data_IF_107157499395
#
_entry.id   IF_107157499395
#
_cell.length_a   1.000
_cell.length_b   1.000
_cell.length_c   1.000
_cell.angle_alpha   90.00
_cell.angle_beta   90.00
_cell.angle_gamma   90.00
#
_symmetry.space_group_name_H-M   'P 1'
#
loop_
_entity.id
_entity.type
_entity.pdbx_description
1 polymer ?
#
# COMPACT_ATOMS: atom_id res chain seq x y z
N UNK A 1 1.04 38.06 -21.62
CA UNK A 1 1.58 36.52 -21.88
C UNK A 1 0.28 35.12 -21.61
N UNK A 2 0.05 34.91 -22.50
CA UNK A 2 -1.29 34.56 -22.81
C UNK A 2 -0.99 32.70 -22.60
N UNK A 3 -1.26 32.54 -20.94
CA UNK A 3 -1.08 31.08 -20.52
C UNK A 3 -2.06 30.17 -20.97
N UNK A 4 -1.50 29.31 -22.09
CA UNK A 4 -2.86 28.41 -23.10
C UNK A 4 -2.98 27.32 -21.71
N UNK A 5 -3.86 27.04 -21.13
CA UNK A 5 -4.35 26.25 -20.23
C UNK A 5 -5.03 24.83 -20.99
N UNK A 6 -4.04 23.80 -21.14
CA UNK A 6 -5.09 23.09 -21.53
C UNK A 6 -3.92 21.64 -22.10
N UNK A 7 -3.80 21.11 -21.33
CA UNK A 7 -4.30 19.61 -20.89
C UNK A 7 -4.07 18.80 -19.45
N UNK A 8 -5.12 18.27 -19.05
CA UNK A 8 -5.02 16.93 -18.11
C UNK A 8 -4.66 16.62 -17.58
N UNK A 9 -4.63 16.61 -16.38
CA UNK A 9 -3.93 16.26 -15.08
C UNK A 9 -4.66 14.84 -14.82
N UNK A 10 -4.49 13.80 -15.64
CA UNK A 10 -5.65 12.40 -15.22
C UNK A 10 -4.54 11.35 -15.60
N UNK A 11 -3.33 11.37 -16.18
CA UNK A 11 -2.43 10.60 -16.47
C UNK A 11 -2.00 9.52 -15.40
N UNK A 12 -2.17 9.67 -14.49
CA UNK A 12 -1.85 8.66 -13.06
C UNK A 12 -2.76 8.18 -12.02
N UNK A 13 -4.18 8.19 -12.93
CA UNK A 13 -5.13 7.76 -11.85
C UNK A 13 -4.91 6.04 -11.87
N UNK A 14 -5.15 5.45 -10.61
CA UNK A 14 -4.91 3.57 -10.92
C UNK A 14 -6.32 3.12 -10.11
N UNK A 15 -7.39 3.72 -10.57
CA UNK A 15 -8.51 3.14 -10.11
C UNK A 15 -9.85 3.75 -10.84
N UNK A 16 -11.11 2.97 -11.23
CA UNK A 16 -11.80 3.22 -11.68
C UNK A 16 -13.30 3.23 -10.93
N UNK A 17 -14.07 4.30 -11.44
CA UNK A 17 -15.36 4.73 -10.60
C UNK A 17 -16.43 4.12 -11.49
N UNK A 18 -16.32 4.62 -12.72
CA UNK A 18 -17.15 4.27 -13.68
C UNK A 18 -18.72 3.62 -13.51
N UNK A 19 -18.98 2.62 -13.05
CA UNK A 19 -19.61 1.81 -12.28
C UNK A 19 -20.37 1.79 -10.77
N UNK A 20 -19.38 2.97 -10.33
CA UNK A 20 -19.75 3.16 -8.93
C UNK A 20 -20.88 3.96 -8.76
N UNK A 21 -21.86 2.84 -7.98
CA UNK A 21 -23.41 3.21 -7.05
C UNK A 21 -23.16 3.28 -5.77
N UNK A 22 -23.75 4.72 -5.19
CA UNK A 22 -23.19 4.11 -3.69
C UNK A 22 -24.88 3.55 -3.37
N UNK A 23 -24.67 2.34 -2.70
CA UNK A 23 -25.88 1.94 -1.55
C UNK A 23 -26.51 3.07 -0.26
N UNK A 24 -26.93 3.60 -0.06
CA UNK A 24 -27.22 4.44 1.25
C UNK A 24 -27.66 3.90 2.13
N UNK A 25 -28.01 2.51 2.14
CA UNK A 25 -29.12 1.31 2.84
C UNK A 25 -29.73 2.94 4.31
N UNK A 26 -29.20 2.39 5.64
CA UNK A 26 -29.83 3.08 6.74
C UNK A 26 -29.57 4.64 6.37
N UNK A 27 -28.88 5.48 5.50
CA UNK A 27 -28.53 6.31 5.31
C UNK A 27 -29.03 7.26 4.54
N UNK A 28 -30.84 6.64 3.63
CA UNK A 28 -30.95 6.75 2.28
C UNK A 28 -31.98 8.59 2.94
N UNK A 29 -32.32 8.58 3.88
CA UNK A 29 -33.09 10.11 4.15
C UNK A 29 -31.98 11.36 4.20
N UNK A 30 -30.74 10.93 4.57
CA UNK A 30 -29.74 11.84 4.46
C UNK A 30 -28.89 11.82 3.32
N UNK A 31 -28.78 10.88 2.50
CA UNK A 31 -27.89 10.68 1.11
C UNK A 31 -28.84 11.71 0.37
N UNK A 32 -30.28 11.31 0.29
CA UNK A 32 -31.40 12.17 -1.04
C UNK A 32 -31.64 13.75 -0.75
N UNK A 33 -30.70 14.25 0.62
CA UNK A 33 -30.79 15.44 0.89
C UNK A 33 -29.36 15.93 -0.20
N UNK A 34 -29.43 17.43 -0.56
CA UNK A 34 -28.46 18.01 -1.42
C UNK A 34 -27.68 18.13 -0.66
N UNK A 35 -27.34 18.02 0.65
CA UNK A 35 -25.85 18.11 1.26
C UNK A 35 -25.41 16.94 1.01
N UNK A 36 -26.36 15.79 1.36
CA UNK A 36 -25.71 14.03 1.05
C UNK A 36 -25.32 14.13 -0.35
N UNK A 37 -25.90 14.47 -1.98
CA UNK A 37 -25.17 14.33 -2.88
C UNK A 37 -24.26 14.92 -3.18
N UNK A 38 -23.91 16.52 -2.79
CA UNK A 38 -22.68 17.05 -3.19
C UNK A 38 -22.05 16.64 -2.12
N UNK A 39 -22.17 15.62 -1.19
CA UNK A 39 -20.94 15.30 0.11
C UNK A 39 -20.77 14.09 -1.16
N UNK A 40 -21.42 13.43 -1.32
CA UNK A 40 -20.99 12.16 -2.16
C UNK A 40 -20.44 12.61 -3.46
N UNK A 41 -20.63 13.09 -4.16
CA UNK A 41 -19.73 13.67 -5.03
C UNK A 41 -18.67 14.19 -4.82
N UNK A 42 -18.32 15.23 -3.75
CA UNK A 42 -16.81 15.47 -2.81
C UNK A 42 -16.49 14.20 -2.85
N UNK A 43 -16.87 13.00 -2.52
CA UNK A 43 -16.34 11.84 -1.85
C UNK A 43 -15.37 10.92 -3.25
N UNK A 44 -16.65 11.36 -4.35
CA UNK A 44 -15.88 10.26 -5.69
C UNK A 44 -15.27 11.51 -6.27
N UNK A 45 -14.80 12.86 -5.90
CA UNK A 45 -14.16 13.77 -7.02
C UNK A 45 -12.53 12.57 -6.51
N UNK A 46 -11.95 12.53 -8.13
CA UNK A 46 -10.50 11.48 -8.09
C UNK A 46 -9.57 12.18 -7.23
N UNK A 47 -9.30 13.20 -7.11
CA UNK A 47 -8.58 13.83 -5.79
C UNK A 47 -8.84 13.24 -4.67
N UNK A 48 -9.75 13.12 -4.11
CA UNK A 48 -10.56 12.86 -2.54
C UNK A 48 -10.31 11.09 -2.65
N UNK A 49 -10.31 10.34 -3.56
CA UNK A 49 -10.23 9.13 -3.93
C UNK A 49 -8.70 8.17 -3.31
N UNK A 50 -8.05 9.40 -4.62
CA UNK A 50 -6.39 9.79 -4.24
C UNK A 50 -5.75 9.80 -2.66
N UNK A 51 -6.60 10.96 -2.19
CA UNK A 51 -6.21 10.99 -0.33
C UNK A 51 -6.65 9.98 0.23
N UNK A 52 -7.43 9.29 -0.05
CA UNK A 52 -7.98 8.20 0.90
C UNK A 52 -7.07 6.64 0.68
N UNK A 53 -6.71 7.00 -0.52
CA UNK A 53 -5.60 5.77 -0.72
C UNK A 53 -4.20 6.05 -0.26
N UNK A 54 -3.54 7.00 -0.56
CA UNK A 54 -2.35 7.61 0.09
C UNK A 54 -2.44 7.09 1.39
N UNK A 55 -3.54 7.62 2.07
CA UNK A 55 -3.65 7.48 3.84
C UNK A 55 -3.62 5.97 3.68
N UNK A 56 -4.41 5.01 3.02
CA UNK A 56 -4.39 3.64 3.20
C UNK A 56 -3.25 3.11 3.33
N UNK A 57 -2.08 3.40 2.01
CA UNK A 57 -0.79 3.00 1.83
C UNK A 57 -0.25 3.53 3.08
N UNK A 58 -0.03 4.64 3.90
CA UNK A 58 0.28 4.96 4.82
C UNK A 58 -0.06 4.19 6.19
N UNK A 59 -1.01 3.07 5.83
CA UNK A 59 -1.61 2.54 7.20
C UNK A 59 -2.41 3.25 8.36
N UNK A 60 -3.18 4.38 7.56
CA UNK A 60 -3.64 5.21 8.54
C UNK A 60 -5.18 5.39 7.77
N UNK A 61 -6.03 6.09 8.79
CA UNK A 61 -7.54 6.14 8.45
C UNK A 61 -7.74 7.18 6.97
N UNK A 62 -8.58 5.67 6.41
CA UNK A 62 -8.91 6.59 4.61
C UNK A 62 -9.66 8.25 5.01
N UNK A 63 -10.35 7.97 5.70
CA UNK A 63 -10.93 9.53 6.03
C UNK A 63 -10.45 10.74 6.33
N UNK A 64 -9.17 10.41 7.18
CA UNK A 64 -8.56 11.52 7.68
C UNK A 64 -8.33 12.47 7.15
N UNK A 65 -7.34 12.35 5.79
CA UNK A 65 -6.88 13.40 5.14
C UNK A 65 -7.91 13.90 4.36
N UNK A 66 -8.91 13.77 4.25
CA UNK A 66 -10.58 14.20 4.34
C UNK A 66 -10.95 15.35 4.78
N UNK A 67 -11.27 15.07 5.59
CA UNK A 67 -11.51 16.00 7.55
C UNK A 67 -11.59 17.42 7.04
N UNK A 68 -10.29 18.04 6.92
CA UNK A 68 -10.08 19.31 6.30
C UNK A 68 -10.58 20.31 5.32
N UNK A 69 -10.57 19.50 4.22
CA UNK A 69 -11.56 19.84 3.01
C UNK A 69 -12.74 19.95 3.25
N UNK A 70 -13.63 18.54 4.16
CA UNK A 70 -15.33 18.79 4.21
C UNK A 70 -15.56 19.72 5.06
N UNK A 71 -14.71 20.12 6.29
CA UNK A 71 -14.71 21.83 6.87
C UNK A 71 -15.14 22.64 5.52
N UNK A 72 -14.07 22.73 5.01
CA UNK A 72 -13.98 23.76 4.15
C UNK A 72 -15.15 23.97 3.20
N UNK A 73 -15.15 22.99 2.50
CA UNK A 73 -16.23 22.99 1.66
C UNK A 73 -17.81 23.31 2.45
N UNK A 74 -18.25 22.81 3.39
CA UNK A 74 -19.52 21.87 3.51
C UNK A 74 -19.51 23.06 5.17
N UNK A 75 -18.30 23.76 5.75
CA UNK A 75 -18.64 24.03 6.96
C UNK A 75 -19.17 23.26 8.36
N UNK A 76 -20.06 23.93 9.28
CA UNK A 76 -20.54 23.03 10.28
C UNK A 76 -21.01 22.08 10.38
N UNK A 77 -21.84 21.71 9.04
CA UNK A 77 -22.72 20.55 8.59
C UNK A 77 -22.13 18.99 9.19
N UNK A 78 -20.57 19.44 8.63
CA UNK A 78 -20.53 17.67 8.12
C UNK A 78 -19.30 17.72 10.05
N UNK A 79 -20.32 18.32 10.95
CA UNK A 79 -19.27 18.29 12.29
C UNK A 79 -20.65 16.70 12.79
N UNK A 80 -21.79 17.13 12.29
CA UNK A 80 -22.81 16.42 12.81
C UNK A 80 -22.26 14.92 12.42
N UNK A 81 -22.15 13.64 14.07
CA UNK A 81 -22.25 12.50 13.26
C UNK A 81 -22.65 11.70 12.51
N UNK A 82 -23.92 12.20 12.47
CA UNK A 82 -25.08 10.91 11.47
C UNK A 82 -24.11 11.44 10.39
N UNK A 83 -23.62 12.81 9.56
CA UNK A 83 -23.07 12.68 8.44
C UNK A 83 -21.68 12.49 8.92
N UNK A 84 -20.80 12.34 9.73
CA UNK A 84 -19.62 11.96 9.53
C UNK A 84 -19.63 9.98 9.56
N UNK A 85 -20.73 9.56 9.76
CA UNK A 85 -20.92 7.95 9.70
C UNK A 85 -21.38 7.41 8.14
N UNK A 86 -21.91 8.66 7.71
CA UNK A 86 -22.15 8.24 6.16
C UNK A 86 -21.08 8.65 5.69
N UNK A 87 -20.53 9.50 5.86
CA UNK A 87 -18.82 9.81 4.71
C UNK A 87 -18.01 8.65 5.22
N UNK A 88 -18.37 7.95 6.51
CA UNK A 88 -17.35 7.14 6.65
C UNK A 88 -17.89 5.42 6.16
N UNK A 89 -18.94 5.56 5.65
CA UNK A 89 -20.01 4.98 5.17
C UNK A 89 -19.84 4.89 3.57
N UNK A 90 -19.94 5.64 2.97
CA UNK A 90 -19.40 5.99 1.99
C UNK A 90 -17.78 5.20 1.62
N UNK A 91 -16.93 6.01 2.40
CA UNK A 91 -15.51 6.02 1.96
C UNK A 91 -15.50 4.36 2.02
N UNK A 92 -15.69 3.72 3.31
CA UNK A 92 -15.93 1.85 2.08
C UNK A 92 -16.25 1.61 1.47
N UNK A 93 -17.58 2.14 0.74
CA UNK A 93 -17.90 1.61 -0.16
C UNK A 93 -17.08 1.86 -1.53
N UNK A 94 -16.53 3.06 -1.88
CA UNK A 94 -15.11 3.60 -2.29
C UNK A 94 -14.51 2.78 -2.55
N UNK A 95 -13.69 2.64 -1.65
CA UNK A 95 -12.79 1.82 -0.91
C UNK A 95 -12.54 0.04 -1.34
N UNK A 96 -13.54 -0.13 -1.15
CA UNK A 96 -13.97 -1.58 -1.38
C UNK A 96 -14.48 -1.44 -2.69
N UNK A 97 -14.98 -0.67 -3.68
CA UNK A 97 -15.22 -0.83 -5.14
C UNK A 97 -13.56 -0.92 -6.01
N UNK A 98 -13.32 0.30 -5.47
CA UNK A 98 -11.59 -0.01 -5.85
C UNK A 98 -10.64 -1.01 -5.47
N UNK A 99 -10.77 -1.88 -5.01
CA UNK A 99 -10.18 -3.36 -4.91
C UNK A 99 -9.31 -3.29 -3.20
N UNK A 100 -9.34 -2.26 -2.36
CA UNK A 100 -9.23 -2.66 -1.46
C UNK A 100 -10.16 -3.39 -0.32
N UNK A 101 -9.38 -3.68 0.59
CA UNK A 101 -10.21 -4.44 1.08
C UNK A 101 -10.27 -3.67 2.83
N UNK A 102 -11.34 -3.54 3.64
CA UNK A 102 -11.58 -3.64 5.11
C UNK A 102 -10.71 -4.22 5.98
N UNK A 103 -10.29 -3.68 6.83
CA UNK A 103 -8.74 -3.77 7.58
C UNK A 103 -9.08 -3.76 8.99
N UNK A 104 -9.09 -2.80 9.41
CA UNK A 104 -9.48 -2.47 10.70
C UNK A 104 -10.66 -1.75 10.84
N UNK A 105 -11.70 -1.64 12.12
CA UNK A 105 -12.73 -0.94 12.25
C UNK A 105 -12.06 0.01 13.33
N UNK A 106 -12.60 1.38 13.55
CA UNK A 106 -13.06 2.64 14.63
C UNK A 106 -10.93 2.69 15.17
N UNK A 107 -9.81 2.53 14.71
CA UNK A 107 -9.15 2.74 14.50
C UNK A 107 -9.08 4.67 14.75
N UNK A 108 -8.18 4.51 16.15
CA UNK A 108 -8.29 6.15 16.90
C UNK A 108 -6.83 7.08 15.95
N UNK A 109 -7.53 8.05 15.78
CA UNK A 109 -7.01 9.11 14.53
C UNK A 109 -6.16 10.08 16.41
N UNK A 110 -4.70 10.34 15.95
CA UNK A 110 -4.07 11.01 16.88
C UNK A 110 -3.97 12.17 16.50
N UNK A 111 -4.53 13.02 15.71
CA UNK A 111 -4.24 14.73 15.42
C UNK A 111 -5.95 14.84 15.38
N UNK A 112 -5.99 16.03 15.83
CA UNK A 112 -7.17 16.52 15.86
C UNK A 112 -7.26 17.30 14.54
N UNK A 113 -8.94 16.61 14.24
CA UNK A 113 -9.63 16.55 13.21
C UNK A 113 -10.81 16.83 13.56
N UNK A 114 -11.77 16.62 12.09
CA UNK A 114 -13.03 16.14 12.05
C UNK A 114 -13.50 14.79 12.48
N UNK A 115 -12.78 14.09 12.39
CA UNK A 115 -12.70 12.42 13.07
C UNK A 115 -12.09 12.30 13.81
N UNK A 116 -12.74 11.51 14.63
CA UNK A 116 -11.73 11.20 16.09
C UNK A 116 -11.34 9.36 15.85
N UNK A 117 -12.13 8.85 14.72
CA UNK A 117 -11.54 7.79 14.98
C UNK A 117 -12.10 7.24 13.21
N UNK A 118 -11.83 6.55 12.73
CA UNK A 118 -12.26 5.25 11.49
C UNK A 118 -11.62 4.14 10.61
N UNK A 119 -11.83 4.14 9.58
CA UNK A 119 -11.55 2.51 9.12
C UNK A 119 -10.25 2.66 8.18
N UNK A 120 -9.43 1.34 8.64
CA UNK A 120 -8.28 0.99 7.46
C UNK A 120 -8.63 0.18 6.65
N UNK A 121 -7.56 0.65 5.78
CA UNK A 121 -7.88 -0.61 4.27
C UNK A 121 -6.29 -1.10 4.23
N UNK A 122 -6.55 -2.24 3.50
CA UNK A 122 -5.47 -3.08 2.40
C UNK A 122 -5.38 -3.41 1.25
N UNK A 123 -4.40 -3.05 0.42
CA UNK A 123 -4.20 -3.32 -0.85
C UNK A 123 -3.50 -5.36 -0.36
N UNK A 124 -4.72 -6.33 -1.42
CA UNK A 124 -3.92 -7.67 -1.30
C UNK A 124 -2.61 -7.48 -2.03
N UNK A 125 -2.86 -6.97 -3.46
CA UNK A 125 -1.79 -7.11 -4.34
C UNK A 125 -0.09 -6.32 -3.48
N UNK A 126 0.40 -5.74 -2.72
CA UNK A 126 1.30 -5.27 -1.91
C UNK A 126 0.81 -6.33 -0.51
N UNK A 127 1.67 -7.53 -0.56
CA UNK A 127 1.93 -8.32 0.18
C UNK A 127 3.90 -8.46 -0.11
N UNK A 128 4.32 -7.18 0.19
CA UNK A 128 5.58 -7.33 0.61
C UNK A 128 5.85 -9.08 1.88
N UNK A 129 6.21 -9.77 1.62
CA UNK A 129 6.91 -11.02 2.78
C UNK A 129 6.94 -10.51 3.58
N UNK A 130 5.85 -10.51 4.66
CA UNK A 130 6.78 -9.43 6.06
C UNK A 130 6.70 -11.02 6.77
N UNK A 131 8.40 -11.21 6.45
CA UNK A 131 9.12 -12.41 7.17
C UNK A 131 8.68 -12.12 8.97
N UNK A 132 8.11 -13.21 9.15
CA UNK A 132 8.18 -13.17 10.64
C UNK A 132 9.40 -12.89 11.59
N UNK A 133 9.97 -12.96 12.85
CA UNK A 133 10.72 -12.80 13.56
C UNK A 133 11.11 -14.65 14.09
N UNK A 134 9.71 -15.46 14.11
CA UNK A 134 9.85 -16.97 14.10
C UNK A 134 10.20 -17.70 12.89
N UNK A 135 9.99 -17.31 11.60
CA UNK A 135 10.34 -17.32 10.42
C UNK A 135 11.84 -17.02 10.29
N UNK A 136 12.33 -16.01 10.45
CA UNK A 136 13.97 -16.34 10.45
C UNK A 136 14.20 -16.75 11.28
N UNK A 137 13.80 -16.86 12.35
CA UNK A 137 14.96 -17.79 13.36
C UNK A 137 15.21 -19.38 13.01
N UNK A 138 13.24 -19.67 12.53
CA UNK A 138 13.48 -21.00 12.00
C UNK A 138 14.40 -20.75 10.52
N UNK A 139 14.66 -20.07 9.80
CA UNK A 139 15.54 -20.47 8.56
C UNK A 139 16.66 -19.89 9.18
N UNK A 140 17.34 -19.31 9.91
CA UNK A 140 18.54 -19.60 10.85
C UNK A 140 19.44 -20.95 11.21
N UNK A 141 17.75 -21.60 11.91
CA UNK A 141 18.48 -22.74 12.34
C UNK A 141 18.57 -23.82 11.44
N UNK A 142 17.49 -23.76 10.42
CA UNK A 142 17.63 -25.10 9.51
C UNK A 142 18.31 -24.95 7.95
N UNK A 143 18.39 -23.58 7.56
CA UNK A 143 18.83 -23.35 6.28
C UNK A 143 20.16 -22.74 6.15
N UNK A 144 20.34 -21.34 7.04
CA UNK A 144 21.69 -20.81 7.07
C UNK A 144 22.77 -21.28 6.91
N UNK A 145 23.23 -22.58 7.58
CA UNK A 145 24.27 -23.59 7.57
C UNK A 145 24.48 -24.37 6.60
N UNK A 146 23.03 -24.19 5.58
CA UNK A 146 23.37 -25.59 4.21
C UNK A 146 25.02 -25.38 4.03
N UNK A 147 25.36 -26.09 3.31
CA UNK A 147 26.68 -26.53 2.08
C UNK A 147 27.11 -25.23 1.64
N UNK A 148 25.17 -25.12 0.64
CA UNK A 148 25.39 -24.01 -0.35
C UNK A 148 25.58 -22.59 0.06
N UNK A 149 25.03 -22.39 1.28
CA UNK A 149 24.58 -20.47 2.18
C UNK A 149 26.18 -20.86 2.43
N UNK A 150 27.03 -21.55 3.60
CA UNK A 150 28.47 -21.03 3.92
C UNK A 150 29.03 -20.92 2.34
N UNK A 151 28.95 -21.87 1.30
CA UNK A 151 29.78 -21.31 0.47
C UNK A 151 29.27 -20.17 -0.74
N UNK A 152 28.31 -19.73 -0.97
CA UNK A 152 27.83 -18.46 -1.33
C UNK A 152 28.32 -17.29 0.12
N UNK A 153 28.17 -17.44 1.11
CA UNK A 153 28.22 -16.66 2.16
C UNK A 153 30.37 -15.81 1.91
N UNK A 154 30.97 -17.37 1.74
CA UNK A 154 32.35 -17.25 1.72
C UNK A 154 32.59 -16.09 -0.01
N UNK A 155 31.90 -16.18 -0.46
CA UNK A 155 32.13 -15.66 -1.99
C UNK A 155 31.95 -14.10 -2.43
N UNK A 156 30.33 -13.73 -1.46
CA UNK A 156 29.97 -12.73 -1.64
C UNK A 156 29.87 -11.73 -0.48
N UNK A 157 30.49 -11.83 1.05
CA UNK A 157 30.58 -10.99 2.43
C UNK A 157 32.42 -10.43 2.02
N UNK A 158 32.07 -9.18 2.48
CA UNK A 158 33.62 -8.20 2.69
C UNK A 158 33.33 -7.63 4.23
N UNK A 159 34.51 -7.73 4.54
CA UNK A 159 34.06 -7.53 6.34
C UNK A 159 32.47 -7.52 7.11
N UNK A 160 32.21 -8.96 6.84
CA UNK A 160 30.95 -9.35 7.47
C UNK A 160 29.33 -9.43 6.67
N UNK A 161 29.91 -7.88 5.84
CA UNK A 161 28.28 -7.43 5.27
C UNK A 161 27.91 -8.08 3.26
N UNK A 162 26.92 -8.29 3.04
CA UNK A 162 26.73 -8.77 1.85
C UNK A 162 27.35 -7.48 0.99
N UNK A 163 28.26 -8.27 -0.53
CA UNK A 163 28.69 -7.20 -1.51
C UNK A 163 27.80 -7.44 -2.58
N UNK A 164 27.13 -7.04 -3.02
CA UNK A 164 26.18 -6.97 -4.36
C UNK A 164 27.10 -6.84 -5.56
N UNK A 165 28.04 -6.35 -5.22
CA UNK A 165 29.06 -6.37 -6.66
C UNK A 165 29.68 -7.80 -6.82
N UNK A 166 30.25 -8.56 -5.63
CA UNK A 166 30.35 -9.74 -5.65
C UNK A 166 29.78 -10.94 -5.88
N UNK A 167 28.34 -10.54 -5.29
CA UNK A 167 27.24 -11.70 -5.43
C UNK A 167 26.70 -11.71 -7.15
N UNK A 168 26.48 -10.50 -8.07
CA UNK A 168 26.06 -10.48 -9.22
C UNK A 168 27.52 -10.86 -10.30
N UNK A 169 29.00 -11.14 -9.57
CA UNK A 169 30.07 -12.06 -10.28
C UNK A 169 30.13 -13.39 -10.19
N UNK A 170 29.88 -14.04 -9.10
CA UNK A 170 29.53 -14.82 -8.80
C UNK A 170 28.22 -15.64 -9.23
N UNK A 171 27.19 -14.54 -9.44
CA UNK A 171 26.11 -15.16 -10.42
C UNK A 171 26.48 -15.55 -11.92
N UNK A 172 27.51 -14.71 -12.59
CA UNK A 172 27.57 -14.50 -13.96
C UNK A 172 28.73 -15.64 -14.00
N UNK A 173 29.70 -15.51 -13.32
CA UNK A 173 30.86 -16.71 -13.20
C UNK A 173 29.70 -18.53 -13.71
N UNK A 174 28.30 -18.25 -13.10
CA UNK A 174 27.57 -19.83 -13.36
C UNK A 174 26.74 -19.39 -14.10
N UNK A 175 26.61 -18.80 -14.99
CA UNK A 175 25.62 -18.31 -16.02
C UNK A 175 24.36 -17.55 -15.80
N UNK A 176 24.15 -17.17 -14.27
CA UNK A 176 23.14 -16.48 -13.93
C UNK A 176 23.45 -14.82 -14.35
N UNK A 177 22.68 -14.24 -15.29
CA UNK A 177 23.22 -12.83 -15.58
C UNK A 177 21.36 -11.88 -15.25
N UNK A 178 20.42 -12.54 -14.80
CA UNK A 178 19.61 -11.70 -14.33
C UNK A 178 19.74 -10.81 -13.30
N UNK A 179 19.38 -9.05 -13.16
CA UNK A 179 19.67 -8.27 -11.88
C UNK A 179 18.93 -8.23 -11.57
N UNK A 180 18.21 -8.31 -10.48
CA UNK A 180 17.00 -7.52 -9.46
C UNK A 180 17.46 -5.98 -8.97
N UNK A 181 17.53 -5.23 -9.71
CA UNK A 181 18.33 -3.83 -8.83
C UNK A 181 17.21 -2.62 -8.46
N UNK A 182 16.22 -3.20 -8.41
CA UNK A 182 14.95 -2.69 -7.96
C UNK A 182 14.53 -3.58 -6.36
N UNK A 183 15.40 -3.98 -5.89
CA UNK A 183 14.75 -5.39 -4.85
C UNK A 183 16.31 -4.94 -3.65
N UNK A 184 15.65 -5.01 -2.74
CA UNK A 184 17.16 -4.69 -0.99
C UNK A 184 17.55 -5.61 -1.32
N UNK A 185 19.05 -5.67 -0.91
CA UNK A 185 19.65 -6.74 -1.20
C UNK A 185 19.77 -7.96 -0.55
N UNK A 186 18.83 -7.94 0.66
CA UNK A 186 18.60 -9.51 0.99
C UNK A 186 17.42 -10.34 0.25
N UNK A 187 17.07 -9.67 -0.45
CA UNK A 187 15.68 -10.44 -1.78
C UNK A 187 16.77 -10.61 -2.95
N UNK A 188 17.49 -9.33 -3.55
CA UNK A 188 18.39 -9.89 -4.49
C UNK A 188 19.17 -11.10 -4.31
N UNK A 189 20.08 -11.26 -3.17
CA UNK A 189 20.72 -12.36 -2.24
C UNK A 189 19.63 -13.78 -2.85
N UNK A 190 18.81 -13.65 -2.43
CA UNK A 190 17.82 -14.58 -1.96
C UNK A 190 17.46 -15.45 -3.33
N UNK A 191 17.13 -14.49 -4.29
CA UNK A 191 16.71 -14.39 -5.84
C UNK A 191 17.75 -15.28 -6.47
N UNK A 192 18.83 -14.47 -6.39
CA UNK A 192 20.11 -15.12 -7.09
C UNK A 192 20.83 -16.09 -6.32
N UNK A 193 20.49 -16.24 -5.11
CA UNK A 193 20.89 -17.62 -4.61
C UNK A 193 19.73 -18.99 -4.69
N UNK A 194 18.66 -18.53 -5.15
CA UNK A 194 17.98 -19.66 -5.71
C UNK A 194 18.05 -20.57 -7.30
N UNK A 195 18.82 -19.53 -8.07
CA UNK A 195 19.32 -19.03 -9.65
C UNK A 195 20.46 -20.09 -9.01
N UNK A 196 21.75 -19.71 -8.42
CA UNK A 196 23.06 -20.16 -8.22
C UNK A 196 22.47 -21.99 -7.77
N UNK A 197 21.70 -22.50 -6.71
CA UNK A 197 21.65 -23.68 -6.41
C UNK A 197 21.24 -24.53 -7.43
N UNK A 198 20.55 -24.17 -8.40
CA UNK A 198 20.46 -24.76 -9.85
C UNK A 198 21.69 -25.21 -10.58
N UNK A 199 22.71 -24.06 -10.41
CA UNK A 199 24.01 -24.47 -11.31
C UNK A 199 25.21 -25.17 -10.46
N UNK A 200 24.84 -24.91 -9.18
CA UNK A 200 26.32 -24.86 -8.08
C UNK A 200 25.61 -26.22 -7.21
N UNK A 201 26.48 -27.08 -7.39
CA UNK A 201 26.73 -28.25 -7.22
C UNK A 201 27.39 -28.56 -6.12
N UNK A 202 27.05 -28.11 -4.82
CA UNK A 202 27.26 -28.40 -3.61
C UNK A 202 27.38 -29.53 -3.40
N UNK A 203 28.74 -30.86 -2.92
CA UNK A 203 28.67 -31.83 -2.15
C UNK A 203 27.87 -31.36 -0.58
N UNK A 204 27.11 -32.77 -0.25
CA UNK A 204 26.43 -32.45 0.82
C UNK A 204 27.49 -32.77 2.30
#
# INVERSE_FOLDING_TARGET
MIIHTKDNGVDHIDFDLTDFAYDSQHFRELAETELGQEILKFMTHPVNVVRMQTATELERVAVEPLGKYLVKEFGEEVIDDRIKQMIGHMARQIMEHIGYQHDRKSLQITRPGLFSSGSTYRNDVKSEMRITKEQREAWLKNTAQSPFNKWLDEQVRTDGKLDLNKLYEVAEKHGVTKRYDHLNPGQQRMNIGVLLRKMVKIAA
#
